data_IF_597136873271
#
_entry.id   IF_597136873271
#
_cell.length_a   1.000
_cell.length_b   1.000
_cell.length_c   1.000
_cell.angle_alpha   90.00
_cell.angle_beta   90.00
_cell.angle_gamma   90.00
#
_symmetry.space_group_name_H-M   'P 1'
#
loop_
_entity.id
_entity.type
_entity.pdbx_description
1 polymer ?
#
# COMPACT_ATOMS: atom_id res chain seq x y z
N UNK A 1 22.84 -12.31 12.60
CA UNK A 1 23.64 -12.37 12.13
C UNK A 1 23.87 -10.34 11.09
N UNK A 2 24.68 -10.47 10.31
CA UNK A 2 24.57 -9.03 9.59
C UNK A 2 23.36 -8.31 8.95
N UNK A 3 22.78 -7.50 8.66
CA UNK A 3 22.17 -7.04 7.71
C UNK A 3 22.12 -7.78 6.44
N UNK A 4 21.27 -7.66 5.42
CA UNK A 4 21.64 -8.12 4.37
C UNK A 4 20.98 -7.07 3.24
N UNK A 5 22.17 -6.44 2.60
CA UNK A 5 21.86 -5.21 1.87
C UNK A 5 21.26 -6.14 0.68
N UNK A 6 19.75 -5.01 0.62
CA UNK A 6 18.82 -5.92 -0.89
C UNK A 6 19.43 -4.69 -1.53
N UNK A 7 19.38 -5.48 -2.93
CA UNK A 7 20.22 -4.70 -4.03
C UNK A 7 19.11 -4.53 -5.08
N UNK A 8 18.87 -3.51 -5.94
CA UNK A 8 18.33 -3.41 -6.95
C UNK A 8 16.46 -3.78 -6.56
N UNK A 9 16.32 -3.37 -5.27
CA UNK A 9 14.76 -3.21 -4.81
C UNK A 9 13.85 -2.30 -5.72
N UNK A 10 12.59 -2.18 -5.55
CA UNK A 10 11.72 -1.38 -6.79
C UNK A 10 11.73 -0.19 -7.01
N UNK A 11 12.19 0.47 -5.82
CA UNK A 11 12.65 1.64 -6.19
C UNK A 11 13.88 2.21 -7.08
N UNK A 12 14.75 1.25 -6.61
CA UNK A 12 16.02 1.81 -7.23
C UNK A 12 15.58 1.21 -8.83
N UNK A 13 14.91 -0.16 -9.30
CA UNK A 13 14.65 -0.36 -10.53
C UNK A 13 14.12 0.88 -11.70
N UNK A 14 13.17 0.90 -10.67
CA UNK A 14 12.54 2.06 -11.43
C UNK A 14 13.40 3.11 -11.62
N UNK A 15 14.01 4.14 -10.67
CA UNK A 15 14.87 5.00 -11.21
C UNK A 15 15.99 4.65 -11.76
N UNK A 16 16.65 3.54 -11.89
CA UNK A 16 17.14 3.43 -13.05
C UNK A 16 17.10 3.12 -14.48
N UNK A 17 15.79 2.49 -14.54
CA UNK A 17 15.03 2.86 -15.63
C UNK A 17 14.17 4.06 -16.24
N UNK A 18 14.45 4.79 -15.20
CA UNK A 18 13.94 6.82 -15.47
C UNK A 18 12.48 6.83 -15.44
N UNK A 19 12.12 6.31 -14.56
CA UNK A 19 10.50 5.84 -14.25
C UNK A 19 10.49 6.69 -13.14
N UNK A 20 9.41 7.53 -12.53
CA UNK A 20 8.85 8.54 -12.09
C UNK A 20 7.90 7.86 -10.91
N UNK A 21 8.32 8.28 -9.70
CA UNK A 21 7.70 7.40 -8.49
C UNK A 21 7.01 8.12 -7.29
N UNK A 22 6.19 7.93 -6.78
CA UNK A 22 5.52 8.79 -5.86
C UNK A 22 5.43 7.65 -4.54
N UNK A 23 5.56 8.18 -3.01
CA UNK A 23 5.40 7.72 -2.04
C UNK A 23 4.55 8.32 -0.79
N UNK A 24 3.44 7.41 -1.10
CA UNK A 24 2.23 8.77 0.12
C UNK A 24 2.01 7.76 1.42
N UNK A 25 1.76 8.45 2.03
CA UNK A 25 1.13 7.58 3.24
C UNK A 25 0.93 8.80 4.42
N UNK A 26 0.31 9.07 5.04
CA UNK A 26 0.12 9.42 6.65
C UNK A 26 0.98 9.32 7.84
N UNK A 27 1.43 9.89 8.51
CA UNK A 27 2.67 10.14 9.27
C UNK A 27 2.44 8.62 9.85
N UNK A 28 1.50 7.57 10.31
CA UNK A 28 2.18 6.49 10.69
C UNK A 28 2.51 5.06 10.08
N UNK A 29 2.26 5.36 8.93
CA UNK A 29 2.72 4.68 7.47
C UNK A 29 3.55 5.21 6.60
N UNK A 30 3.76 6.49 6.81
CA UNK A 30 5.08 7.06 5.93
C UNK A 30 6.59 5.92 6.01
N UNK A 31 7.09 5.70 7.02
CA UNK A 31 7.98 4.84 7.13
C UNK A 31 8.05 3.41 6.02
N UNK A 32 6.56 2.94 6.41
CA UNK A 32 6.15 1.60 5.63
C UNK A 32 6.56 1.68 3.93
N UNK A 33 6.38 3.14 3.31
CA UNK A 33 5.99 3.21 1.85
C UNK A 33 7.36 3.74 1.58
N UNK A 34 8.64 4.07 2.73
CA UNK A 34 9.72 5.25 2.35
C UNK A 34 10.75 4.21 2.78
N UNK A 35 11.46 4.31 3.82
CA UNK A 35 12.53 3.58 4.43
C UNK A 35 12.33 1.99 4.69
N UNK A 36 11.44 1.50 5.05
CA UNK A 36 11.00 -0.19 5.03
C UNK A 36 11.05 -0.57 3.59
N UNK A 37 10.12 0.03 3.06
CA UNK A 37 9.95 0.01 1.15
C UNK A 37 11.31 -0.44 0.44
N UNK A 38 12.49 0.62 0.80
CA UNK A 38 13.64 1.16 0.03
C UNK A 38 14.88 -0.24 1.09
N UNK A 39 14.14 -0.97 1.28
CA UNK A 39 15.50 -2.04 2.25
C UNK A 39 16.11 -1.46 3.26
N UNK A 40 15.54 -0.28 4.25
CA UNK A 40 15.97 0.38 4.82
C UNK A 40 17.30 1.65 4.87
N UNK A 41 17.27 1.78 3.53
CA UNK A 41 17.70 3.18 3.15
C UNK A 41 16.70 4.44 3.33
N UNK A 42 17.36 5.62 3.62
CA UNK A 42 16.37 6.48 4.16
C UNK A 42 16.39 7.36 2.97
N UNK A 43 17.87 7.67 1.73
CA UNK A 43 17.86 8.32 0.65
C UNK A 43 16.58 8.34 -0.04
N UNK A 44 15.89 8.84 -0.93
CA UNK A 44 15.22 9.03 -1.66
C UNK A 44 15.67 8.07 -3.25
N UNK A 45 15.05 7.20 -4.01
CA UNK A 45 15.90 7.11 -4.89
C UNK A 45 15.50 8.40 -6.17
N UNK A 46 16.44 8.27 -7.43
CA UNK A 46 15.89 9.35 -7.85
C UNK A 46 14.70 8.99 -8.55
N UNK A 47 13.94 10.14 -9.28
CA UNK A 47 12.35 10.72 -9.52
C UNK A 47 11.32 9.79 -8.69
N UNK A 48 11.77 9.67 -7.02
CA UNK A 48 11.23 9.33 -6.20
C UNK A 48 11.06 10.13 -5.21
N UNK A 49 9.41 10.95 -5.33
CA UNK A 49 8.77 11.82 -4.65
C UNK A 49 8.21 11.20 -3.56
N UNK A 50 7.99 11.60 -2.28
CA UNK A 50 7.74 11.41 -0.84
C UNK A 50 6.46 12.80 -0.33
N UNK A 51 5.47 12.21 0.14
CA UNK A 51 4.39 13.13 0.53
C UNK A 51 3.92 12.22 1.90
N UNK A 52 4.16 13.23 3.07
CA UNK A 52 3.37 12.78 4.29
C UNK A 52 2.40 13.65 4.55
N UNK A 53 1.25 12.99 5.10
CA UNK A 53 0.06 13.78 5.16
C UNK A 53 0.21 13.56 7.09
N UNK A 54 -0.13 14.85 7.76
CA UNK A 54 0.04 14.39 9.13
C UNK A 54 -1.10 13.63 9.72
N UNK A 55 -0.79 12.23 10.34
CA UNK A 55 -1.98 11.82 11.02
C UNK A 55 -2.20 12.79 12.47
N UNK A 56 -3.68 12.08 12.84
CA UNK A 56 -4.94 13.31 13.77
C UNK A 56 -3.95 13.44 15.01
N UNK A 57 -4.16 14.53 15.97
CA UNK A 57 -3.85 14.24 17.02
C UNK A 57 -4.56 13.84 18.21
N UNK A 58 -4.57 12.51 18.39
CA UNK A 58 -5.56 11.59 19.35
C UNK A 58 -4.50 11.02 20.06
N UNK A 59 -5.45 10.84 21.49
CA UNK A 59 -4.59 9.86 22.36
C UNK A 59 -4.60 8.61 21.30
N UNK A 60 -5.83 7.30 21.25
CA UNK A 60 -5.54 6.74 20.46
C UNK A 60 -6.63 6.94 19.06
N UNK A 61 -6.69 5.92 17.96
CA UNK A 61 -7.20 6.55 16.70
C UNK A 61 -8.81 5.54 16.80
N UNK A 62 -9.28 4.95 17.98
CA UNK A 62 -10.20 4.66 17.79
C UNK A 62 -11.58 5.73 18.36
N UNK A 63 -10.82 6.79 18.77
CA UNK A 63 -11.50 8.17 18.77
C UNK A 63 -11.47 9.02 17.39
N UNK A 64 -10.51 8.58 16.19
CA UNK A 64 -11.41 9.41 14.97
C UNK A 64 -10.71 8.64 14.03
N UNK A 65 -11.37 6.95 13.64
CA UNK A 65 -11.42 6.14 12.80
C UNK A 65 -11.37 6.16 11.70
N UNK A 66 -11.28 7.22 10.79
CA UNK A 66 -11.08 7.74 9.32
C UNK A 66 -9.55 8.26 9.42
N UNK A 67 -9.12 8.94 10.58
CA UNK A 67 -7.55 9.05 10.68
C UNK A 67 -7.45 10.79 9.87
N UNK A 68 -6.66 10.14 8.64
CA UNK A 68 -6.31 11.31 7.77
C UNK A 68 -6.13 10.83 6.34
N UNK A 69 -6.91 9.13 6.38
CA UNK A 69 -7.31 8.94 4.96
C UNK A 69 -8.24 9.71 3.52
N UNK A 70 -8.71 10.84 4.12
CA UNK A 70 -9.65 11.23 3.46
C UNK A 70 -8.58 12.39 2.71
N UNK A 71 -7.78 13.02 3.26
CA UNK A 71 -6.57 13.93 2.85
C UNK A 71 -5.53 13.11 2.38
N UNK A 72 -5.20 12.24 2.64
CA UNK A 72 -4.29 11.05 1.63
C UNK A 72 -5.01 10.94 0.45
N UNK A 73 -6.02 10.50 0.80
CA UNK A 73 -6.61 10.04 -0.78
C UNK A 73 -6.68 11.57 -1.92
N UNK A 74 -7.38 12.51 -1.35
CA UNK A 74 -7.51 14.03 -2.01
C UNK A 74 -6.26 14.54 -2.33
N UNK A 75 -5.09 14.15 -1.67
CA UNK A 75 -3.45 14.77 -2.27
C UNK A 75 -3.13 13.37 -3.17
N UNK A 76 -3.71 12.54 -2.94
CA UNK A 76 -2.63 11.28 -4.14
C UNK A 76 -3.86 11.20 -5.37
N UNK A 77 -5.25 11.83 -4.95
CA UNK A 77 -5.88 12.07 -6.90
C UNK A 77 -5.38 13.27 -7.41
N UNK A 78 -5.14 14.15 -6.50
CA UNK A 78 -4.26 15.59 -6.98
C UNK A 78 -2.93 15.20 -8.10
N UNK A 79 -2.01 14.19 -7.06
CA UNK A 79 -1.02 13.43 -7.81
C UNK A 79 -0.85 13.11 -8.73
N UNK A 80 -2.45 11.82 -9.23
CA UNK A 80 -2.58 11.30 -9.90
C UNK A 80 -2.86 12.02 -11.49
N UNK A 81 -3.47 12.72 -11.12
CA UNK A 81 -4.31 13.98 -12.13
C UNK A 81 -2.93 14.58 -12.86
N UNK A 82 -1.71 14.92 -12.19
CA UNK A 82 -0.98 15.78 -12.65
C UNK A 82 -0.35 14.90 -13.29
N UNK A 83 -0.40 13.16 -13.63
CA UNK A 83 -0.23 12.65 -14.70
C UNK A 83 1.88 12.28 -14.80
N UNK A 84 2.52 13.40 -13.49
CA UNK A 84 3.73 13.67 -13.33
C UNK A 84 4.34 11.79 -12.94
N UNK A 85 3.91 10.80 -12.62
CA UNK A 85 4.23 9.44 -11.63
C UNK A 85 3.91 8.43 -12.61
N UNK A 86 4.77 7.43 -13.57
CA UNK A 86 4.41 6.26 -13.70
C UNK A 86 4.56 5.05 -12.82
N UNK A 87 4.26 5.10 -11.53
CA UNK A 87 4.20 4.25 -10.11
C UNK A 87 3.60 4.96 -9.03
N UNK A 88 2.64 4.73 -8.19
CA UNK A 88 2.09 5.34 -6.87
C UNK A 88 2.11 4.48 -5.99
N UNK A 89 2.93 4.21 -4.92
CA UNK A 89 2.75 3.40 -3.91
C UNK A 89 2.27 4.05 -2.58
N UNK A 90 0.92 4.08 -2.47
CA UNK A 90 -0.08 4.25 -1.21
C UNK A 90 -0.43 3.55 -0.02
N UNK A 91 0.05 3.86 1.12
CA UNK A 91 -0.86 3.12 2.13
C UNK A 91 -1.90 4.13 3.25
N UNK A 92 -2.82 3.42 3.25
CA UNK A 92 -3.97 3.87 3.98
C UNK A 92 -3.95 3.29 5.45
N UNK A 93 -3.31 3.85 6.22
CA UNK A 93 -3.14 3.28 7.80
C UNK A 93 -4.30 2.62 8.74
N UNK A 94 -5.46 3.12 8.19
CA UNK A 94 -6.68 3.20 9.17
C UNK A 94 -6.82 1.50 9.68
N UNK A 95 -7.23 0.55 9.09
CA UNK A 95 -6.99 -1.02 9.09
C UNK A 95 -6.18 -1.57 10.60
N UNK A 96 -4.73 -1.26 10.05
CA UNK A 96 -3.78 -1.53 11.17
C UNK A 96 -3.77 -0.59 12.33
N UNK A 97 -3.68 0.79 12.15
CA UNK A 97 -3.76 1.61 13.69
C UNK A 97 -5.15 1.73 14.42
N UNK A 98 -6.54 1.78 13.74
CA UNK A 98 -7.29 1.13 14.56
C UNK A 98 -7.51 -0.12 14.93
N UNK A 99 -7.23 -1.09 14.07
CA UNK A 99 -7.14 -2.36 14.66
C UNK A 99 -6.49 -2.61 15.79
N UNK A 100 -5.32 -2.65 15.97
CA UNK A 100 -4.79 -2.45 17.27
C UNK A 100 -5.27 -1.51 18.59
N UNK A 101 -6.03 -1.18 18.45
CA UNK A 101 -7.24 -0.60 19.79
C UNK A 101 -7.98 -1.28 20.03
N UNK A 102 -8.67 -2.25 19.65
CA UNK A 102 -9.41 -3.56 19.92
C UNK A 102 -10.61 -3.20 19.93
N UNK A 103 -11.16 -2.01 19.46
CA UNK A 103 -12.45 -1.53 19.64
C UNK A 103 -12.92 -1.67 18.28
N UNK A 104 -14.37 -2.62 18.12
CA UNK A 104 -14.76 -3.30 16.88
C UNK A 104 -15.45 -2.24 15.92
N UNK A 105 -16.45 -1.52 16.86
CA UNK A 105 -17.05 -0.42 16.16
C UNK A 105 -16.41 0.37 15.26
N UNK A 106 -15.26 1.00 15.83
CA UNK A 106 -14.27 1.78 15.35
C UNK A 106 -13.21 1.17 14.27
N UNK A 107 -12.74 -0.23 14.34
CA UNK A 107 -12.53 -1.01 13.14
C UNK A 107 -13.52 -0.82 12.11
N UNK A 108 -14.83 -1.07 12.09
CA UNK A 108 -15.72 -0.92 10.84
C UNK A 108 -15.55 0.46 10.30
N UNK A 109 -16.19 1.63 11.23
CA UNK A 109 -15.70 2.79 10.56
C UNK A 109 -14.44 2.71 9.81
N UNK A 110 -13.02 2.60 10.22
CA UNK A 110 -11.77 2.49 9.56
C UNK A 110 -12.16 1.69 7.96
N UNK A 111 -12.62 0.88 8.48
CA UNK A 111 -12.73 -0.07 6.79
C UNK A 111 -14.17 0.93 6.19
N UNK A 112 -14.98 1.09 6.26
CA UNK A 112 -15.58 2.18 6.02
C UNK A 112 -14.71 3.29 5.31
N UNK A 113 -14.22 4.43 5.82
CA UNK A 113 -13.62 5.19 5.19
C UNK A 113 -12.56 5.09 4.32
N UNK A 114 -11.37 3.31 4.29
CA UNK A 114 -10.80 3.45 3.79
C UNK A 114 -11.50 2.48 2.19
N UNK A 115 -12.52 2.19 2.26
CA UNK A 115 -13.00 1.50 0.95
C UNK A 115 -13.66 2.70 0.28
N UNK A 116 -14.18 4.02 0.81
CA UNK A 116 -14.58 5.07 0.04
C UNK A 116 -13.13 5.93 -0.59
N UNK A 117 -12.20 5.96 0.30
CA UNK A 117 -11.28 6.14 0.16
C UNK A 117 -10.50 5.28 -1.05
N UNK A 118 -10.54 4.18 -0.70
CA UNK A 118 -10.26 3.42 -2.51
C UNK A 118 -10.69 3.53 -3.33
N UNK A 119 -12.10 3.81 -3.64
CA UNK A 119 -12.82 3.81 -4.38
C UNK A 119 -12.43 5.01 -5.22
N UNK A 120 -12.73 6.15 -4.57
CA UNK A 120 -12.03 7.37 -5.08
C UNK A 120 -10.72 7.65 -6.15
N UNK A 121 -9.54 6.96 -5.33
CA UNK A 121 -8.25 6.41 -6.17
C UNK A 121 -8.33 5.88 -7.16
N UNK A 122 -8.66 4.81 -6.89
CA UNK A 122 -9.40 3.92 -8.21
C UNK A 122 -9.75 4.41 -9.33
N UNK A 123 -10.71 5.30 -9.09
CA UNK A 123 -11.46 6.42 -10.25
C UNK A 123 -10.42 6.89 -10.87
N UNK A 124 -9.93 8.10 -9.99
CA UNK A 124 -8.41 8.45 -10.74
C UNK A 124 -8.24 8.16 -11.22
N UNK A 125 -7.51 6.84 -10.69
CA UNK A 125 -6.03 6.25 -11.61
C UNK A 125 -6.79 5.63 -12.87
N UNK A 126 -8.22 4.88 -13.02
CA UNK A 126 -8.67 4.24 -14.22
C UNK A 126 -9.09 5.36 -15.54
N UNK A 127 -9.32 7.15 -14.76
CA UNK A 127 -9.58 8.34 -15.52
C UNK A 127 -8.13 8.66 -16.01
N UNK A 128 -7.72 8.24 -15.53
CA UNK A 128 -6.15 8.75 -15.90
C UNK A 128 -5.55 7.73 -16.90
N UNK A 129 -6.33 6.44 -17.03
CA UNK A 129 -5.81 5.51 -18.23
C UNK A 129 -4.81 4.38 -17.35
N UNK A 130 -4.71 4.26 -16.16
CA UNK A 130 -3.80 3.72 -15.46
C UNK A 130 -4.52 2.07 -14.78
N UNK A 131 -3.17 1.01 -14.03
CA UNK A 131 -3.97 0.05 -13.74
C UNK A 131 -4.09 0.32 -11.43
N UNK A 132 -4.79 -0.48 -10.72
CA UNK A 132 -4.91 -0.23 -9.70
C UNK A 132 -4.38 -2.17 -9.27
N UNK A 133 -3.27 -2.01 -8.27
CA UNK A 133 -3.41 -3.22 -7.62
C UNK A 133 -3.38 -3.10 -6.13
N UNK A 134 -4.34 -3.57 -5.54
CA UNK A 134 -5.05 -3.30 -4.56
C UNK A 134 -4.42 -5.00 -3.40
N UNK A 135 -4.25 -4.52 -1.80
CA UNK A 135 -3.67 -5.22 -1.23
C UNK A 135 -3.69 -5.13 0.10
N UNK A 136 -3.15 -5.74 0.78
CA UNK A 136 -2.07 -4.96 2.35
C UNK A 136 -1.03 -6.21 2.35
N UNK A 137 -0.55 -5.61 3.16
CA UNK A 137 0.70 -5.87 3.71
C UNK A 137 0.68 -6.83 4.51
N UNK A 138 -0.17 -6.88 5.96
CA UNK A 138 -0.72 -8.28 6.51
C UNK A 138 -2.21 -7.82 7.16
N UNK A 139 -2.56 -9.09 7.72
CA UNK A 139 -3.82 -9.30 8.90
C UNK A 139 -3.88 -8.37 9.55
N UNK A 140 -5.05 -7.74 10.14
CA UNK A 140 -5.45 -7.22 11.66
C UNK A 140 -6.55 -6.95 11.46
N UNK A 141 -7.27 -6.05 10.96
CA UNK A 141 -8.97 -5.73 11.30
C UNK A 141 -9.65 -6.73 11.11
N UNK A 142 -9.61 -7.59 10.35
CA UNK A 142 -10.17 -9.35 9.94
C UNK A 142 -10.52 -9.74 11.27
N UNK A 143 -9.75 -9.85 12.22
CA UNK A 143 -9.77 -10.50 13.45
C UNK A 143 -10.18 -9.42 14.66
N UNK A 144 -11.07 -9.09 15.44
CA UNK A 144 -10.75 -8.19 16.22
C UNK A 144 -11.03 -8.53 17.40
N UNK A 145 -11.27 -10.10 17.92
CA UNK A 145 -11.88 -10.62 18.78
C UNK A 145 -11.14 -12.05 18.98
N UNK A 146 -10.65 -12.64 20.25
CA UNK A 146 -10.42 -14.14 20.47
C UNK A 146 -11.36 -15.51 20.98
N UNK A 147 -11.27 -16.16 20.48
CA UNK A 147 -12.21 -17.10 21.37
C UNK A 147 -13.32 -17.08 22.33
N UNK A 148 -12.26 -16.36 23.33
CA UNK A 148 -13.10 -15.85 24.36
C UNK A 148 -13.86 -14.56 24.79
N UNK A 149 -13.64 -13.72 23.37
CA UNK A 149 -14.40 -12.61 23.58
C UNK A 149 -13.82 -11.64 23.51
N UNK A 150 -12.49 -11.75 24.28
CA UNK A 150 -11.78 -10.25 24.78
C UNK A 150 -10.93 -9.78 23.21
N UNK A 151 -10.42 -8.40 23.10
CA UNK A 151 -10.13 -7.86 22.07
C UNK A 151 -8.85 -8.25 21.47
N UNK A 152 -8.85 -8.50 20.49
CA UNK A 152 -7.73 -8.91 19.81
C UNK A 152 -6.41 -7.81 19.20
N UNK A 153 -5.35 -7.51 19.46
CA UNK A 153 -5.26 -5.91 19.00
C UNK A 153 -3.38 -6.20 18.32
N UNK A 154 -3.61 -7.41 17.62
CA UNK A 154 -2.39 -7.89 16.91
C UNK A 154 -2.38 -8.22 15.60
N UNK A 155 -1.28 -8.38 14.43
CA UNK A 155 -1.63 -8.31 13.72
C UNK A 155 -1.46 -10.24 12.94
N UNK A 156 -2.31 -10.44 11.96
CA UNK A 156 -2.54 -12.06 11.92
C UNK A 156 -1.84 -12.59 10.72
N UNK A 157 -1.62 -14.06 10.41
CA UNK A 157 -1.16 -14.40 9.60
C UNK A 157 -1.79 -14.84 8.31
N UNK A 158 -3.02 -14.25 8.78
CA UNK A 158 -4.37 -14.98 7.65
C UNK A 158 -3.56 -14.23 5.96
N UNK A 159 -4.12 -14.45 4.88
CA UNK A 159 -3.80 -14.16 3.73
C UNK A 159 -4.52 -12.89 3.76
N UNK A 160 -4.08 -11.92 2.80
CA UNK A 160 -4.35 -10.60 2.15
C UNK A 160 -5.00 -10.40 1.35
N UNK A 161 -5.93 -9.71 0.90
CA UNK A 161 -6.95 -9.95 -0.87
C UNK A 161 -5.45 -9.44 -1.44
N UNK A 162 -5.98 -9.66 -2.66
CA UNK A 162 -5.16 -9.04 -3.74
C UNK A 162 -6.23 -8.78 -5.00
N UNK A 163 -6.39 -7.60 -5.95
CA UNK A 163 -7.02 -7.42 -6.63
C UNK A 163 -6.62 -6.56 -7.70
N UNK A 164 -6.39 -6.74 -9.21
CA UNK A 164 -5.93 -5.99 -10.44
C UNK A 164 -7.33 -5.41 -10.96
N UNK A 165 -7.34 -3.99 -10.84
CA UNK A 165 -8.05 -3.24 -11.28
C UNK A 165 -7.96 -2.40 -12.60
N UNK A 166 -8.40 -2.20 -13.55
CA UNK A 166 -8.27 -1.26 -15.27
C UNK A 166 -7.67 -2.59 -16.15
N UNK A 167 -7.28 -3.13 -15.70
CA UNK A 167 -6.23 -4.06 -16.49
C UNK A 167 -7.10 -5.27 -17.23
N UNK A 168 -8.09 -5.20 -17.70
CA UNK A 168 -9.23 -5.51 -18.89
C UNK A 168 -9.40 -7.09 -17.89
N UNK A 169 -10.09 -8.39 -18.58
CA UNK A 169 -10.35 -9.21 -18.17
C UNK A 169 -9.11 -10.21 -18.00
N UNK A 170 -8.29 -10.32 -16.61
CA UNK A 170 -7.22 -10.96 -16.36
C UNK A 170 -7.55 -12.36 -15.84
N UNK A 171 -6.93 -13.22 -15.80
CA UNK A 171 -6.96 -14.75 -14.83
C UNK A 171 -5.68 -14.56 -13.73
N UNK A 172 -5.82 -14.70 -12.61
CA UNK A 172 -5.30 -14.28 -11.19
C UNK A 172 -4.65 -15.98 -10.59
N UNK A 173 -3.61 -16.38 -10.93
CA UNK A 173 -3.26 -17.42 -10.14
C UNK A 173 -3.71 -18.00 -8.44
N UNK A 174 -3.57 -19.05 -8.09
CA UNK A 174 -3.59 -19.08 -6.56
C UNK A 174 -2.04 -18.99 -6.00
N UNK A 175 -2.23 -19.07 -4.66
CA UNK A 175 -1.18 -19.12 -4.43
C UNK A 175 0.03 -18.41 -4.20
N UNK A 176 -0.40 -16.74 -4.58
CA UNK A 176 0.30 -15.41 -4.86
C UNK A 176 0.47 -14.85 -3.08
N UNK A 177 1.93 -14.46 -2.97
CA UNK A 177 2.55 -14.13 -1.80
C UNK A 177 3.03 -12.28 -2.02
N UNK A 178 3.60 -11.57 -1.24
CA UNK A 178 3.87 -9.89 -1.30
C UNK A 178 4.90 -10.41 -2.36
N UNK A 179 5.69 -10.83 -2.30
CA UNK A 179 6.91 -10.49 -2.99
C UNK A 179 6.73 -10.71 -4.61
N UNK A 180 5.56 -11.10 -4.80
CA UNK A 180 4.87 -11.45 -6.27
C UNK A 180 4.29 -10.19 -7.14
N UNK A 181 4.24 -9.07 -6.23
CA UNK A 181 3.11 -8.06 -6.70
C UNK A 181 3.96 -7.13 -7.56
N UNK A 182 5.54 -6.48 -6.83
CA UNK A 182 6.15 -5.92 -8.33
C UNK A 182 6.65 -6.55 -9.43
N UNK A 183 6.74 -8.10 -9.74
CA UNK A 183 6.75 -8.82 -10.84
C UNK A 183 5.73 -8.84 -11.62
N UNK A 184 4.31 -8.53 -11.04
CA UNK A 184 3.02 -8.58 -11.83
C UNK A 184 2.60 -6.67 -12.05
N UNK A 185 3.46 -6.09 -11.40
CA UNK A 185 3.12 -4.63 -12.01
C UNK A 185 4.46 -4.36 -13.10
N UNK A 186 5.51 -4.78 -13.01
CA UNK A 186 6.45 -4.14 -13.84
C UNK A 186 6.20 -4.23 -15.41
N UNK A 187 5.16 -5.28 -15.73
CA UNK A 187 5.05 -5.27 -17.25
C UNK A 187 4.12 -3.97 -17.57
N UNK A 188 3.10 -3.45 -16.73
CA UNK A 188 2.13 -2.85 -17.22
C UNK A 188 3.02 -1.10 -17.19
N UNK A 189 4.17 -1.15 -17.01
CA UNK A 189 5.33 0.20 -17.52
C UNK A 189 6.19 -0.24 -18.06
N UNK A 190 6.16 -1.55 -18.77
CA UNK A 190 6.67 -1.78 -19.83
C UNK A 190 8.26 -2.08 -19.42
N UNK A 191 8.67 -2.41 -18.07
CA UNK A 191 9.77 -3.06 -17.94
C UNK A 191 9.66 -4.90 -17.82
N UNK A 192 10.91 -5.64 -18.38
CA UNK A 192 11.47 -6.89 -17.36
C UNK A 192 11.29 -6.92 -16.13
N UNK A 193 10.89 -7.85 -15.62
CA UNK A 193 11.41 -8.50 -13.81
C UNK A 193 13.21 -8.63 -13.70
N UNK A 194 13.57 -7.82 -12.99
CA UNK A 194 15.18 -8.05 -13.06
C UNK A 194 15.57 -9.28 -11.93
N UNK A 195 16.23 -9.89 -11.70
CA UNK A 195 16.49 -11.63 -11.59
C UNK A 195 16.75 -11.58 -10.10
N UNK A 196 16.84 -10.00 -9.90
CA UNK A 196 16.96 -10.05 -8.09
C UNK A 196 15.35 -10.06 -7.52
N UNK A 197 14.53 -9.84 -8.53
CA UNK A 197 13.15 -10.72 -7.67
C UNK A 197 13.04 -11.94 -8.61
N UNK A 198 12.79 -12.53 -7.15
CA UNK A 198 12.14 -13.81 -7.31
C UNK A 198 10.90 -14.30 -7.31
N UNK A 199 10.26 -13.54 -6.82
CA UNK A 199 8.63 -13.82 -7.39
C UNK A 199 8.23 -13.60 -9.06
N UNK A 200 7.11 -14.15 -8.90
CA UNK A 200 6.45 -14.12 -10.47
C UNK A 200 5.28 -13.55 -10.32
N UNK A 201 4.76 -12.83 -11.33
CA UNK A 201 3.51 -12.48 -11.88
C UNK A 201 2.70 -13.18 -11.15
N UNK A 202 1.48 -12.30 -10.60
CA UNK A 202 -0.17 -13.25 -9.99
C UNK A 202 -1.07 -13.25 -11.17
N UNK A 203 -0.67 -12.30 -12.24
CA UNK A 203 -1.26 -12.46 -13.62
C UNK A 203 -1.45 -13.90 -14.55
N UNK A 204 -1.77 -14.94 -15.08
CA UNK A 204 -1.43 -15.85 -15.64
C UNK A 204 -1.89 -15.35 -17.48
#
# INVERSE_FOLDING_TARGET
SPPVELKNTLGEYLAANGKTQLRIAETEKYAHVTFFFNGGIEQPCEGEDRKVIPSPKVATYDLKPEMSAYEVADECKARIESGKYDVIILNFANCDMVGHTGVFDAAVKAVEAVDKCVGEVTDAVLNAGGVVFLTADHGNAEKMKNPDGSPFTAHTTNVVPFAVIGAGDVKLREGGCLADIAPTMLPYIGLPVPPEMTGKSIIE
#
